data_IF_127717205284
#
_entry.id   IF_127717205284
#
_cell.length_a   1.000
_cell.length_b   1.000
_cell.length_c   1.000
_cell.angle_alpha   90.00
_cell.angle_beta   90.00
_cell.angle_gamma   90.00
#
_symmetry.space_group_name_H-M   'P 1'
#
loop_
_entity.id
_entity.type
_entity.pdbx_description
1 polymer ?
#
# COMPACT_ATOMS: atom_id res chain seq x y z
N UNK A 1 82.32 5.30 19.23
CA UNK A 1 80.76 4.44 19.30
C UNK A 1 79.97 4.86 19.54
N UNK A 2 78.47 4.56 19.35
CA UNK A 2 77.66 5.16 18.21
C UNK A 2 76.49 5.80 19.60
N UNK A 3 75.59 6.65 18.78
CA UNK A 3 74.83 7.07 19.37
C UNK A 3 74.21 8.36 19.97
N UNK A 4 73.85 9.80 19.53
CA UNK A 4 73.47 10.55 18.93
C UNK A 4 72.79 11.50 20.17
N UNK A 5 73.21 12.72 20.58
CA UNK A 5 72.24 13.57 20.69
C UNK A 5 71.69 14.34 19.52
N UNK A 6 70.64 15.26 19.33
CA UNK A 6 70.48 16.04 20.73
C UNK A 6 68.78 16.66 20.16
N UNK A 7 67.99 16.94 21.67
CA UNK A 7 67.07 17.26 21.77
C UNK A 7 67.34 18.86 21.46
N UNK A 8 66.86 20.12 21.50
CA UNK A 8 66.47 21.51 21.43
C UNK A 8 66.71 21.90 20.11
N UNK A 9 65.93 22.77 19.61
CA UNK A 9 66.12 24.37 18.83
C UNK A 9 64.71 24.50 18.02
N UNK A 10 64.11 25.32 18.83
CA UNK A 10 64.35 26.68 19.05
C UNK A 10 63.34 27.73 17.82
N UNK A 11 62.90 28.57 18.05
CA UNK A 11 62.18 29.77 18.01
C UNK A 11 60.73 30.36 18.39
N UNK A 12 60.39 30.86 19.21
CA UNK A 12 58.96 32.13 19.37
C UNK A 12 59.64 33.11 17.97
N UNK A 13 58.26 33.54 17.77
CA UNK A 13 57.53 34.62 17.99
C UNK A 13 55.89 34.64 18.26
N UNK A 14 55.34 35.23 19.57
CA UNK A 14 54.95 36.39 19.14
C UNK A 14 54.39 37.06 18.39
N UNK A 15 52.91 36.78 18.16
CA UNK A 15 52.23 37.88 17.23
C UNK A 15 50.85 36.97 17.25
N UNK A 16 49.68 37.49 17.58
CA UNK A 16 48.33 37.14 17.44
C UNK A 16 47.98 36.07 19.09
N UNK A 17 48.42 37.15 19.80
CA UNK A 17 47.19 37.92 20.98
C UNK A 17 46.58 38.81 20.85
N UNK A 18 45.68 38.71 19.77
CA UNK A 18 44.84 40.03 19.52
C UNK A 18 43.29 39.40 18.30
N UNK A 19 42.55 39.69 18.94
CA UNK A 19 41.27 39.64 18.46
C UNK A 19 40.66 37.90 18.19
N UNK A 20 39.75 37.32 19.63
CA UNK A 20 38.85 36.71 19.39
C UNK A 20 37.70 37.27 18.52
N UNK A 21 37.89 37.28 17.24
CA UNK A 21 36.97 37.76 16.11
C UNK A 21 35.99 36.69 15.84
N UNK A 22 34.98 36.96 16.24
CA UNK A 22 33.80 36.24 16.37
C UNK A 22 33.11 35.42 14.53
N UNK A 23 34.02 34.14 14.71
CA UNK A 23 33.24 33.43 13.58
C UNK A 23 32.51 32.85 13.74
N UNK A 24 30.86 33.24 13.95
CA UNK A 24 29.90 33.11 14.03
C UNK A 24 29.28 32.97 12.16
N UNK A 25 30.22 32.14 11.46
CA UNK A 25 29.77 31.37 10.57
C UNK A 25 28.90 30.26 10.55
N UNK A 26 27.41 31.03 10.69
CA UNK A 26 26.16 30.20 10.24
C UNK A 26 25.96 29.41 9.11
N UNK A 27 26.36 27.81 9.52
CA UNK A 27 26.29 26.83 8.68
C UNK A 27 24.89 26.67 9.04
N UNK A 28 24.42 27.44 7.56
CA UNK A 28 23.10 27.11 7.18
C UNK A 28 23.33 25.23 7.18
N UNK A 29 22.13 24.35 7.91
CA UNK A 29 21.82 23.37 8.45
C UNK A 29 20.43 23.15 7.23
N UNK A 30 21.26 22.96 5.68
CA UNK A 30 20.31 22.98 4.58
C UNK A 30 19.63 21.37 5.33
N UNK A 31 18.36 21.84 5.49
CA UNK A 31 17.43 20.08 5.63
C UNK A 31 17.27 19.66 3.85
N UNK A 32 18.37 19.21 3.57
CA UNK A 32 17.86 18.49 2.42
C UNK A 32 16.14 18.16 2.40
N UNK A 33 15.01 18.27 2.07
CA UNK A 33 13.87 17.42 1.77
C UNK A 33 14.42 16.38 1.50
N UNK A 34 14.33 15.25 2.47
CA UNK A 34 13.86 13.71 2.19
C UNK A 34 13.29 13.42 1.25
N UNK A 35 13.49 13.30 0.01
CA UNK A 35 12.89 12.54 -1.21
C UNK A 35 12.12 11.95 -0.59
N UNK A 36 10.03 12.16 -0.48
CA UNK A 36 9.55 11.11 -0.20
C UNK A 36 9.77 9.44 -1.16
N UNK A 37 10.41 8.79 -0.51
CA UNK A 37 10.97 7.19 -1.28
C UNK A 37 9.90 6.81 -1.78
N UNK A 38 9.49 7.36 -2.95
CA UNK A 38 8.68 6.36 -3.70
C UNK A 38 9.52 5.44 -4.29
N UNK A 39 8.64 4.29 -4.86
CA UNK A 39 9.55 3.18 -6.01
C UNK A 39 9.75 3.85 -7.22
N UNK A 40 11.13 4.03 -7.04
CA UNK A 40 11.68 4.43 -8.48
C UNK A 40 11.75 3.29 -9.92
N UNK A 41 12.16 2.60 -9.24
CA UNK A 41 12.19 0.77 -10.37
C UNK A 41 11.29 -0.57 -9.74
N UNK A 42 10.29 -0.79 -10.51
CA UNK A 42 9.55 -1.94 -10.49
C UNK A 42 10.57 -2.98 -11.49
N UNK A 43 10.44 -4.27 -10.74
CA UNK A 43 11.04 -5.06 -11.49
C UNK A 43 10.34 -6.18 -11.31
N UNK A 44 9.93 -6.33 -12.68
CA UNK A 44 9.16 -7.45 -13.16
C UNK A 44 9.80 -8.72 -13.21
N UNK A 45 9.54 -9.73 -12.49
CA UNK A 45 10.29 -10.91 -12.52
C UNK A 45 9.69 -11.96 -13.06
N UNK A 46 10.12 -12.72 -14.05
CA UNK A 46 9.38 -14.08 -14.98
C UNK A 46 10.45 -15.03 -15.41
N UNK A 47 10.70 -15.86 -14.39
CA UNK A 47 11.51 -17.25 -14.14
C UNK A 47 12.80 -16.65 -14.41
N UNK A 48 13.52 -16.62 -15.17
CA UNK A 48 15.17 -16.38 -14.93
C UNK A 48 15.39 -14.94 -16.24
N UNK A 49 14.14 -14.13 -15.61
CA UNK A 49 14.23 -12.87 -16.42
C UNK A 49 13.88 -11.87 -15.44
N UNK A 50 14.56 -10.71 -15.39
CA UNK A 50 14.36 -9.55 -14.82
C UNK A 50 14.49 -8.43 -15.73
N UNK A 51 12.74 -7.68 -15.45
CA UNK A 51 12.80 -6.41 -16.53
C UNK A 51 12.53 -5.17 -15.47
N UNK A 52 13.09 -4.98 -15.66
CA UNK A 52 12.76 -3.11 -14.69
C UNK A 52 12.33 -2.39 -15.34
N UNK A 53 11.33 -1.42 -14.73
CA UNK A 53 10.61 -0.58 -15.36
C UNK A 53 10.29 0.39 -14.44
N UNK A 54 11.05 1.86 -14.59
CA UNK A 54 10.97 2.79 -13.95
C UNK A 54 9.37 2.80 -13.68
N UNK A 55 9.08 3.80 -12.56
CA UNK A 55 7.91 4.19 -12.34
C UNK A 55 7.63 5.81 -13.28
N UNK A 56 8.13 6.43 -13.60
CA UNK A 56 8.34 7.35 -14.20
C UNK A 56 7.52 7.04 -15.96
N UNK A 57 8.21 6.20 -16.31
CA UNK A 57 8.05 5.50 -17.21
C UNK A 57 6.38 5.31 -17.57
N UNK A 58 5.84 4.77 -16.32
CA UNK A 58 4.40 4.48 -15.75
C UNK A 58 3.68 5.63 -16.11
N UNK A 59 4.01 6.86 -15.97
CA UNK A 59 3.49 8.07 -15.21
C UNK A 59 3.64 8.70 -16.83
N UNK A 60 4.62 8.53 -17.78
CA UNK A 60 4.71 9.00 -19.06
C UNK A 60 3.77 8.29 -19.83
N UNK A 61 3.84 6.89 -19.77
CA UNK A 61 2.16 6.32 -20.62
C UNK A 61 1.01 6.19 -20.31
N UNK A 62 1.03 6.81 -18.71
CA UNK A 62 -0.87 7.22 -18.67
C UNK A 62 -0.54 8.65 -19.11
N UNK A 63 0.18 9.76 -18.84
CA UNK A 63 -0.18 11.17 -19.11
C UNK A 63 -0.17 11.31 -21.08
N UNK A 64 0.88 10.73 -21.64
CA UNK A 64 1.63 10.77 -22.84
C UNK A 64 0.83 9.46 -23.42
N UNK A 65 0.46 9.14 -23.45
CA UNK A 65 0.33 7.03 -24.35
C UNK A 65 1.77 6.48 -24.70
N UNK A 66 2.77 7.39 -24.49
CA UNK A 66 3.96 6.89 -24.83
C UNK A 66 4.78 5.82 -24.32
N UNK A 67 4.84 4.47 -25.20
CA UNK A 67 5.15 3.45 -24.74
C UNK A 67 7.08 3.57 -24.82
N UNK A 68 7.64 3.39 -23.26
CA UNK A 68 8.83 2.78 -23.20
C UNK A 68 8.99 1.63 -23.50
N UNK A 69 10.30 1.17 -23.91
CA UNK A 69 10.92 -0.68 -24.38
C UNK A 69 10.23 -1.57 -22.84
N UNK A 70 10.17 -0.99 -21.76
CA UNK A 70 10.14 -1.52 -21.32
C UNK A 70 8.46 -1.97 -20.76
N UNK A 71 8.37 -0.62 -21.24
CA UNK A 71 6.11 -0.37 -20.83
C UNK A 71 6.10 -1.43 -21.92
N UNK A 72 6.37 -1.47 -23.36
CA UNK A 72 5.73 -2.71 -24.56
C UNK A 72 6.38 -3.70 -24.50
N UNK A 73 7.25 -3.90 -23.69
CA UNK A 73 7.38 -5.43 -23.28
C UNK A 73 6.27 -5.61 -22.32
N UNK A 74 5.92 -4.51 -21.17
CA UNK A 74 5.17 -5.61 -20.24
C UNK A 74 3.42 -5.73 -20.61
N UNK A 75 3.28 -4.70 -21.69
CA UNK A 75 1.94 -4.68 -22.50
C UNK A 75 1.90 -6.02 -23.36
N UNK A 76 2.72 -6.37 -23.80
CA UNK A 76 3.20 -7.53 -24.71
C UNK A 76 2.63 -8.63 -24.10
N UNK A 77 3.20 -9.06 -22.40
CA UNK A 77 3.49 -10.09 -22.07
C UNK A 77 2.07 -10.68 -20.94
N UNK A 78 1.22 -8.96 -21.16
CA UNK A 78 -0.01 -9.09 -20.55
C UNK A 78 -1.06 -9.61 -21.68
N UNK A 79 -0.76 -8.95 -22.85
CA UNK A 79 -1.57 -9.98 -23.93
C UNK A 79 -2.68 -8.61 -23.70
N UNK A 80 -2.43 -7.30 -23.21
CA UNK A 80 -3.93 -6.61 -22.70
C UNK A 80 -3.39 -5.37 -23.74
N UNK A 81 -4.71 -4.68 -24.50
CA UNK A 81 -4.71 -3.59 -25.19
C UNK A 81 -4.01 -2.57 -24.41
N UNK A 82 -2.79 -1.43 -24.63
CA UNK A 82 -2.58 -0.51 -24.27
C UNK A 82 -3.18 0.59 -23.31
N UNK A 83 -4.12 0.70 -24.24
CA UNK A 83 -5.37 1.62 -23.17
C UNK A 83 -5.68 0.94 -22.15
N UNK A 84 -6.59 -0.15 -22.02
CA UNK A 84 -6.98 -1.05 -21.16
C UNK A 84 -5.30 -1.25 -19.71
N UNK A 85 -4.71 -0.89 -19.92
CA UNK A 85 -3.40 -1.26 -18.99
C UNK A 85 -3.73 0.34 -18.75
N UNK A 86 -3.81 1.66 -19.38
CA UNK A 86 -3.60 2.93 -18.76
C UNK A 86 -4.80 3.01 -17.78
N UNK A 87 -5.98 3.00 -17.95
CA UNK A 87 -7.34 2.55 -17.33
C UNK A 87 -6.83 1.86 -16.45
N UNK A 88 -6.19 1.15 -16.33
CA UNK A 88 -6.08 0.14 -15.09
C UNK A 88 -5.15 0.76 -14.16
N UNK A 89 -4.06 1.29 -14.69
CA UNK A 89 -3.20 2.03 -13.74
C UNK A 89 -3.89 3.57 -13.37
N UNK A 90 -4.81 4.23 -13.78
CA UNK A 90 -5.51 5.13 -13.42
C UNK A 90 -7.12 4.83 -12.65
N UNK A 91 -7.13 3.65 -12.73
CA UNK A 91 -8.67 3.32 -12.19
C UNK A 91 -8.45 3.95 -10.38
N UNK A 92 -9.51 4.99 -10.51
CA UNK A 92 -9.95 5.66 -9.05
C UNK A 92 -10.92 4.43 -8.43
N UNK A 93 -10.36 4.05 -7.34
CA UNK A 93 -10.85 2.59 -6.18
C UNK A 93 -11.25 3.96 -5.28
N UNK A 94 -12.71 4.58 -5.18
CA UNK A 94 -12.66 5.37 -3.88
C UNK A 94 -12.98 4.62 -2.49
N UNK A 95 -12.23 4.57 -1.56
CA UNK A 95 -11.97 3.88 -0.48
C UNK A 95 -11.88 4.84 1.07
N UNK A 96 -12.75 5.27 1.28
CA UNK A 96 -12.47 6.41 2.70
C UNK A 96 -11.35 5.93 3.78
N UNK A 97 -10.37 6.58 3.65
CA UNK A 97 -8.83 6.32 4.80
C UNK A 97 -9.07 5.54 6.04
N UNK A 98 -10.05 5.76 6.61
CA UNK A 98 -10.98 5.09 7.72
C UNK A 98 -11.47 3.70 7.66
N UNK A 99 -11.87 3.37 6.73
CA UNK A 99 -12.20 2.29 5.97
C UNK A 99 -10.68 1.63 6.02
N UNK A 100 -10.15 1.72 5.06
CA UNK A 100 -8.94 1.18 4.38
C UNK A 100 -8.45 1.16 5.32
N UNK A 101 -8.06 1.58 6.24
CA UNK A 101 -7.33 1.49 7.96
C UNK A 101 -7.61 0.75 8.48
N UNK A 102 -9.04 0.39 9.10
CA UNK A 102 -9.92 -0.74 9.63
C UNK A 102 -9.59 -2.07 9.24
N UNK A 103 -9.85 -2.23 8.00
CA UNK A 103 -9.87 -3.44 6.90
C UNK A 103 -8.70 -3.99 7.01
N UNK A 104 -7.65 -2.93 6.86
CA UNK A 104 -6.24 -3.57 6.84
C UNK A 104 -5.36 -3.65 8.06
N UNK A 105 -5.76 -3.31 9.48
CA UNK A 105 -5.49 -3.80 10.19
C UNK A 105 -6.31 -4.74 10.93
N UNK A 106 -7.43 -5.38 10.46
CA UNK A 106 -8.38 -6.21 11.09
C UNK A 106 -7.42 -7.80 10.16
N UNK A 107 -7.92 -9.05 11.01
CA UNK A 107 -7.68 -10.03 11.03
C UNK A 107 -7.63 -10.56 9.16
N UNK A 108 -8.92 -10.74 8.75
CA UNK A 108 -8.78 -10.68 7.26
C UNK A 108 -8.31 -9.58 6.48
N UNK A 109 -8.07 -8.30 6.53
CA UNK A 109 -7.47 -7.52 5.91
C UNK A 109 -5.52 -8.12 6.41
N UNK A 110 -5.27 -8.53 7.34
CA UNK A 110 -3.89 -8.82 7.53
C UNK A 110 -3.25 -10.18 6.50
N UNK A 111 -4.41 -11.57 6.45
CA UNK A 111 -4.52 -12.28 5.89
C UNK A 111 -4.19 -11.91 4.06
N UNK A 112 -4.91 -10.96 3.57
CA UNK A 112 -5.43 -9.98 2.42
C UNK A 112 -3.78 -9.36 2.04
N UNK A 113 -3.10 -8.72 3.25
CA UNK A 113 -1.75 -8.12 3.00
C UNK A 113 -0.66 -9.25 2.19
N UNK A 114 -1.21 -10.35 3.45
CA UNK A 114 0.27 -11.27 3.19
C UNK A 114 -0.27 -12.11 2.03
N UNK A 115 -1.55 -12.30 1.74
CA UNK A 115 -1.94 -13.14 -0.01
C UNK A 115 -0.90 -11.70 -1.21
N UNK A 116 -1.46 -10.60 -1.15
CA UNK A 116 -0.63 -9.90 -2.27
C UNK A 116 0.56 -9.32 -1.54
N UNK A 117 1.25 -9.42 -0.37
CA UNK A 117 2.95 -9.91 -0.37
C UNK A 117 3.21 -11.14 -0.84
N UNK A 118 2.94 -11.92 -1.13
CA UNK A 118 3.13 -13.31 -1.70
C UNK A 118 3.60 -13.16 -3.16
N UNK A 119 2.75 -12.05 -3.88
CA UNK A 119 3.42 -11.74 -4.99
C UNK A 119 4.57 -10.78 -5.09
N UNK A 120 4.69 -9.76 -3.97
CA UNK A 120 6.19 -8.92 -4.62
C UNK A 120 6.74 -9.55 -3.07
N UNK A 121 8.01 -9.90 -4.26
CA UNK A 121 9.04 -10.77 -3.67
C UNK A 121 10.14 -9.83 -3.46
N UNK A 122 11.05 -10.04 -1.91
CA UNK A 122 12.35 -9.39 -1.47
C UNK A 122 13.24 -10.42 -1.87
N UNK A 123 13.90 -9.67 -3.08
CA UNK A 123 14.97 -10.78 -4.04
C UNK A 123 16.04 -11.56 -3.03
N UNK A 124 16.33 -10.14 -1.76
CA UNK A 124 17.06 -10.86 -1.49
C UNK A 124 17.06 -10.78 0.44
N UNK A 125 16.36 -11.16 1.17
CA UNK A 125 15.65 -11.12 2.11
C UNK A 125 13.99 -11.87 2.59
N UNK A 126 14.00 -12.47 2.98
CA UNK A 126 12.51 -12.56 3.79
C UNK A 126 12.21 -11.03 4.46
N UNK A 127 11.26 -10.71 4.00
CA UNK A 127 11.04 -9.04 4.11
C UNK A 127 9.89 -9.56 4.96
N UNK A 128 10.17 -9.12 6.36
CA UNK A 128 9.01 -9.19 7.51
C UNK A 128 8.11 -7.51 7.45
N UNK A 129 8.96 -6.54 6.68
CA UNK A 129 8.37 -5.76 6.43
C UNK A 129 7.23 -5.52 5.37
N UNK A 130 7.09 -6.42 4.19
CA UNK A 130 6.38 -6.37 3.01
C UNK A 130 4.67 -5.92 3.72
N UNK A 131 4.16 -6.70 4.81
CA UNK A 131 2.74 -6.14 4.75
C UNK A 131 2.98 -4.64 5.51
N UNK A 132 3.48 -4.51 6.51
CA UNK A 132 3.83 -2.84 6.68
C UNK A 132 4.00 -1.93 5.79
N UNK A 133 4.57 -2.65 4.54
CA UNK A 133 4.86 -1.73 3.71
C UNK A 133 3.86 -1.45 2.64
N UNK A 134 3.19 -2.44 2.51
CA UNK A 134 1.69 -2.48 1.55
C UNK A 134 0.79 -2.17 2.65
N UNK A 135 0.34 -1.96 4.02
CA UNK A 135 -0.71 -1.30 4.36
C UNK A 135 -0.43 0.16 4.68
N UNK A 136 1.31 0.54 4.93
CA UNK A 136 1.65 2.05 4.84
C UNK A 136 1.22 2.84 3.51
N UNK A 137 1.28 2.26 2.66
CA UNK A 137 1.17 2.61 0.95
C UNK A 137 -0.45 2.92 0.90
N UNK A 138 -0.72 1.83 1.07
CA UNK A 138 -2.38 1.82 0.63
C UNK A 138 -2.97 2.81 1.70
N UNK A 139 -2.95 3.03 2.96
CA UNK A 139 -3.35 4.09 4.29
C UNK A 139 -2.87 5.28 3.21
N UNK A 140 -1.62 5.36 3.10
CA UNK A 140 -1.15 6.85 2.59
C UNK A 140 -1.90 7.29 1.02
N UNK A 141 -2.19 6.24 0.20
CA UNK A 141 -2.52 7.06 -0.52
C UNK A 141 -4.29 6.97 -0.29
N UNK A 142 -4.81 6.50 0.55
CA UNK A 142 -6.48 6.87 0.62
C UNK A 142 -6.28 7.80 1.42
N UNK A 143 -5.14 8.34 2.39
CA UNK A 143 -5.46 9.55 2.82
C UNK A 143 -5.52 11.09 2.26
N UNK A 144 -4.80 10.88 1.21
CA UNK A 144 -4.63 12.57 0.15
C UNK A 144 -6.24 13.07 -0.52
N UNK A 145 -7.03 11.99 -0.91
CA UNK A 145 -8.38 12.39 -2.07
C UNK A 145 -9.71 11.39 -1.08
N UNK A 146 -9.28 10.20 -0.63
CA UNK A 146 -9.98 8.94 -0.36
C UNK A 146 -10.16 8.33 -1.58
N UNK A 147 -9.72 8.38 -2.56
CA UNK A 147 -9.18 7.00 -3.77
C UNK A 147 -8.20 6.77 -4.07
N UNK A 148 -7.74 5.73 -4.46
CA UNK A 148 -6.55 4.90 -4.50
C UNK A 148 -6.68 4.31 -6.16
N UNK A 149 -5.55 4.99 -6.73
CA UNK A 149 -5.26 4.28 -7.81
C UNK A 149 -3.53 3.36 -7.75
N UNK A 150 -3.45 2.35 -8.61
CA UNK A 150 -2.52 1.55 -9.29
C UNK A 150 -0.88 2.19 -9.23
N UNK A 151 -1.60 3.41 -9.96
CA UNK A 151 0.32 4.37 -10.33
C UNK A 151 0.58 5.08 -9.03
N UNK A 152 -0.38 5.33 -7.97
CA UNK A 152 0.00 6.17 -7.21
C UNK A 152 0.69 5.30 -5.82
N UNK A 153 -0.33 3.81 -5.88
CA UNK A 153 0.37 2.73 -5.35
C UNK A 153 1.83 2.49 -5.47
N UNK A 154 2.22 2.66 -6.68
CA UNK A 154 3.57 2.97 -7.15
C UNK A 154 4.30 3.67 -6.57
N UNK A 155 3.78 4.94 -6.91
CA UNK A 155 4.97 6.28 -6.53
C UNK A 155 4.94 6.11 -4.84
N UNK A 156 3.99 5.90 -3.88
CA UNK A 156 3.94 6.13 -2.98
C UNK A 156 4.66 5.07 -1.91
N UNK A 157 5.08 3.49 -2.73
CA UNK A 157 5.81 2.44 -2.39
C UNK A 157 6.66 2.55 -1.32
N UNK A 158 7.12 2.37 -0.35
CA UNK A 158 8.36 2.85 0.60
C UNK A 158 9.69 1.99 0.18
N UNK A 159 9.82 1.68 -0.99
CA UNK A 159 11.39 1.14 -1.55
C UNK A 159 11.58 1.62 -2.61
N UNK A 160 12.57 2.06 -3.03
CA UNK A 160 13.28 2.33 -3.99
C UNK A 160 13.12 1.34 -5.46
N UNK A 161 13.19 -0.30 -5.21
CA UNK A 161 13.18 -1.48 -5.79
C UNK A 161 11.93 -2.44 -5.21
N UNK A 162 10.93 -2.66 -6.29
CA UNK A 162 9.64 -3.25 -5.60
C UNK A 162 9.87 -4.23 -6.93
N UNK A 163 10.27 -5.71 -6.34
CA UNK A 163 10.16 -6.92 -7.33
C UNK A 163 8.67 -7.75 -7.28
N UNK A 164 8.40 -7.82 -8.22
CA UNK A 164 6.90 -8.75 -8.80
C UNK A 164 6.83 -9.70 -9.61
N UNK A 165 6.63 -10.73 -9.13
CA UNK A 165 5.99 -12.03 -10.30
C UNK A 165 5.09 -11.84 -10.73
N UNK A 166 5.38 -11.86 -11.86
CA UNK A 166 4.52 -11.65 -13.19
C UNK A 166 3.83 -13.41 -13.29
N UNK A 167 4.61 -14.30 -13.05
CA UNK A 167 4.13 -15.73 -12.58
C UNK A 167 2.83 -15.49 -11.91
N UNK A 168 3.18 -15.18 -10.95
CA UNK A 168 1.93 -15.52 -9.45
C UNK A 168 0.89 -14.36 -9.99
N UNK A 169 1.17 -13.34 -9.88
CA UNK A 169 0.18 -11.86 -11.14
C UNK A 169 -0.41 -12.95 -11.64
N UNK A 170 -0.31 -14.06 -13.25
CA UNK A 170 -0.86 -13.94 -13.72
C UNK A 170 -1.84 -15.75 -13.56
N UNK A 171 -0.91 -16.58 -12.53
CA UNK A 171 -1.91 -17.17 -11.68
C UNK A 171 -3.10 -16.48 -11.18
N UNK A 172 -2.79 -16.19 -10.13
CA UNK A 172 -3.86 -15.06 -8.93
C UNK A 172 -4.89 -14.67 -10.13
N UNK A 173 -4.89 -13.88 -10.84
CA UNK A 173 -5.49 -13.63 -11.95
C UNK A 173 -6.47 -14.65 -12.42
N UNK A 174 -5.80 -15.29 -12.90
CA UNK A 174 -6.74 -16.82 -13.32
C UNK A 174 -7.61 -17.62 -12.10
N UNK A 175 -6.86 -17.63 -11.20
CA UNK A 175 -7.75 -17.86 -9.97
C UNK A 175 -9.24 -17.00 -9.67
N UNK A 176 -8.89 -16.13 -9.55
CA UNK A 176 -9.78 -14.54 -9.43
C UNK A 176 -10.92 -15.01 -10.35
N UNK A 177 -10.45 -14.96 -11.73
CA UNK A 177 -10.88 -15.16 -13.02
C UNK A 177 -12.20 -16.49 -12.84
N UNK A 178 -11.77 -17.64 -12.28
CA UNK A 178 -11.67 -18.80 -12.46
C UNK A 178 -13.13 -18.90 -11.67
N UNK A 179 -12.82 -18.07 -10.49
CA UNK A 179 -13.68 -18.20 -8.82
C UNK A 179 -15.09 -17.17 -9.67
N UNK A 180 -14.92 -16.10 -10.28
CA UNK A 180 -16.01 -15.41 -10.86
C UNK A 180 -16.89 -15.82 -12.23
N UNK A 181 -16.04 -16.66 -12.57
CA UNK A 181 -17.15 -17.59 -13.93
C UNK A 181 -17.82 -18.64 -12.91
N UNK A 182 -17.04 -19.37 -11.99
CA UNK A 182 -17.43 -20.22 -11.50
C UNK A 182 -18.79 -19.99 -10.34
N UNK A 183 -18.51 -18.65 -9.73
CA UNK A 183 -19.89 -17.65 -9.04
C UNK A 183 -20.69 -17.51 -9.68
N UNK A 184 -20.39 -17.06 -10.87
CA UNK A 184 -21.45 -16.18 -12.05
C UNK A 184 -22.24 -17.63 -12.36
N UNK A 185 -21.67 -18.32 -12.57
CA UNK A 185 -22.17 -19.95 -13.20
C UNK A 185 -23.35 -20.49 -11.77
N UNK A 186 -22.57 -20.49 -10.86
CA UNK A 186 -23.19 -20.96 -9.75
C UNK A 186 -24.42 -20.12 -8.72
N UNK A 187 -24.54 -18.36 -9.62
CA UNK A 187 -25.39 -17.56 -9.41
C UNK A 187 -26.89 -17.49 -10.26
N UNK A 188 -26.69 -18.60 -11.51
CA UNK A 188 -27.70 -18.90 -12.30
C UNK A 188 -28.58 -20.33 -11.07
N UNK A 189 -27.88 -20.42 -9.70
CA UNK A 189 -29.89 -21.16 -8.97
C UNK A 189 -30.17 -19.83 -9.44
N UNK A 190 -31.65 -20.15 -9.55
CA UNK A 190 -32.53 -19.22 -9.57
C UNK A 190 -32.62 -18.27 -8.54
N UNK A 191 -32.84 -17.25 -9.10
CA UNK A 191 -33.10 -16.25 -7.88
C UNK A 191 -34.82 -16.32 -7.44
N UNK A 192 -35.21 -17.36 -7.55
CA UNK A 192 -36.53 -17.84 -7.42
C UNK A 192 -36.01 -18.83 -5.73
N UNK A 193 -35.08 -19.04 -5.65
CA UNK A 193 -34.69 -19.64 -4.44
C UNK A 193 -34.53 -18.56 -2.77
N UNK A 194 -34.17 -17.35 -3.61
CA UNK A 194 -33.48 -15.88 -3.31
C UNK A 194 -35.18 -15.58 -2.78
N UNK A 195 -35.59 -15.31 -3.55
CA UNK A 195 -37.50 -14.94 -2.98
C UNK A 195 -38.11 -15.91 -2.20
N UNK A 196 -38.35 -17.07 -2.16
CA UNK A 196 -38.64 -18.10 -1.15
C UNK A 196 -38.04 -17.87 0.43
N UNK A 197 -36.98 -17.76 0.08
CA UNK A 197 -35.47 -17.12 1.33
C UNK A 197 -36.16 -15.80 1.91
N UNK A 198 -36.15 -15.04 1.26
CA UNK A 198 -36.19 -13.77 1.24
C UNK A 198 -37.96 -13.48 1.92
N UNK A 199 -38.82 -13.93 1.04
CA UNK A 199 -40.31 -13.90 2.05
C UNK A 199 -40.35 -15.33 2.90
N UNK A 200 -39.76 -16.20 3.44
CA UNK A 200 -39.39 -16.72 4.81
C UNK A 200 -38.82 -15.90 5.94
N UNK A 201 -38.14 -14.76 5.18
CA UNK A 201 -37.14 -13.87 6.25
C UNK A 201 -38.25 -12.51 6.31
N UNK A 202 -38.92 -12.22 5.88
CA UNK A 202 -40.25 -11.19 5.75
C UNK A 202 -41.66 -12.01 6.40
N UNK A 203 -41.01 -12.56 7.28
CA UNK A 203 -41.92 -12.65 8.48
C UNK A 203 -42.97 -11.49 8.67
N UNK A 204 -43.72 -10.67 8.60
CA UNK A 204 -44.13 -10.04 9.19
C UNK A 204 -44.36 -10.00 10.91
N UNK A 205 -43.39 -9.68 11.08
CA UNK A 205 -43.45 -9.76 12.80
C UNK A 205 -44.34 -8.93 13.16
N UNK A 206 -45.71 -9.78 13.06
CA UNK A 206 -46.84 -8.80 14.07
C UNK A 206 -46.85 -9.06 15.12
N UNK A 207 -46.16 -8.47 16.14
CA UNK A 207 -45.85 -8.48 17.82
C UNK A 207 -47.24 -8.90 18.05
N UNK A 208 -47.75 -10.67 18.49
CA UNK A 208 -48.76 -10.75 18.88
C UNK A 208 -48.84 -9.62 20.41
N UNK A 209 -49.34 -8.48 20.55
CA UNK A 209 -49.60 -8.05 21.35
C UNK A 209 -50.52 -9.04 22.45
N UNK A 210 -50.30 -10.03 23.07
CA UNK A 210 -51.07 -10.92 23.94
C UNK A 210 -51.61 -10.05 25.23
N UNK A 211 -53.32 -9.56 24.19
CA UNK A 211 -53.78 -8.81 25.36
C UNK A 211 -54.42 -10.06 26.21
N UNK A 212 -53.30 -9.74 27.54
CA UNK A 212 -53.70 -10.59 28.69
C UNK A 212 -54.67 -9.45 29.04
N UNK A 213 -55.98 -9.35 29.54
CA UNK A 213 -56.57 -8.37 29.71
C UNK A 213 -57.01 -9.17 31.41
N UNK A 214 -56.83 -8.01 32.53
CA UNK A 214 -56.95 -7.96 33.82
C UNK A 214 -55.75 -8.88 34.78
N UNK A 215 -55.54 -7.07 35.28
CA UNK A 215 -54.38 -7.67 36.76
C UNK A 215 -53.44 -6.46 36.67
N UNK A 216 -54.13 -5.34 37.79
CA UNK A 216 -53.25 -4.51 38.56
C UNK A 216 -51.67 -5.09 38.83
N UNK A 217 -51.02 -4.20 38.66
CA UNK A 217 -50.03 -3.73 39.86
C UNK A 217 -48.87 -3.17 38.79
N UNK A 218 -48.55 -1.50 39.27
CA UNK A 218 -47.49 -0.53 39.74
C UNK A 218 -46.31 -0.55 38.92
N UNK A 219 -45.97 0.72 38.56
CA UNK A 219 -44.71 1.00 37.67
C UNK A 219 -43.93 1.06 39.23
N UNK A 220 -42.71 0.46 38.93
CA UNK A 220 -41.40 0.70 39.68
C UNK A 220 -40.45 1.60 38.60
N UNK A 221 -39.73 2.22 39.01
CA UNK A 221 -38.88 3.19 38.50
C UNK A 221 -37.97 2.73 39.43
N UNK A 222 -36.23 1.33 38.71
CA UNK A 222 -35.48 1.45 38.92
C UNK A 222 -34.29 1.11 37.56
N UNK A 223 -33.27 2.56 37.83
CA UNK A 223 -32.47 2.38 36.62
C UNK A 223 -31.45 2.15 37.41
N UNK A 224 -30.28 0.80 37.70
CA UNK A 224 -29.04 0.59 38.15
C UNK A 224 -27.92 1.56 37.04
N UNK A 225 -27.43 2.50 37.45
CA UNK A 225 -26.03 3.17 37.09
C UNK A 225 -25.08 2.08 37.96
N UNK A 226 -24.23 1.56 36.95
CA UNK A 226 -22.86 1.39 36.87
C UNK A 226 -22.51 0.52 35.58
#
# INVERSE_FOLDING_TARGET
MSLTLPFLHRKLPRLLQAGFLVLAIGTGFSLKPNEVVAAEEIVLTYSFLDQPILVKDLETFVETGEMSAAISFLVGIAKQNPEDVRKALTKEVGLSSRFVYKVLNSLPGEYALFQAGQIIHPRYKPNRAIIPALRGTLILSASDDEKITLLEFFQKYPTQKMYVDGRLIAKTAKSVFGFLNRAEEALEVPIAIAKDFLEDMVCDCEVTTTSTESGLVQIDANYPQE
#
